data_IF_491439973645
#
_entry.id   IF_491439973645
#
_cell.length_a   1.000
_cell.length_b   1.000
_cell.length_c   1.000
_cell.angle_alpha   90.00
_cell.angle_beta   90.00
_cell.angle_gamma   90.00
#
_symmetry.space_group_name_H-M   'P 1'
#
loop_
_entity.id
_entity.type
_entity.pdbx_description
1 polymer ?
#
# COMPACT_ATOMS: atom_id res chain seq x y z
N UNK A 1 14.70 -0.38 4.16
CA UNK A 1 14.08 0.95 4.84
C UNK A 1 12.77 -0.09 5.92
N UNK A 2 12.77 -0.22 7.14
CA UNK A 2 12.34 -0.50 8.11
C UNK A 2 10.66 0.18 8.15
N UNK A 3 10.45 0.87 7.59
CA UNK A 3 9.16 1.78 7.27
C UNK A 3 8.16 1.35 6.99
N UNK A 4 8.19 -0.16 5.95
CA UNK A 4 7.27 -0.79 5.69
C UNK A 4 6.99 -2.31 5.88
N UNK A 5 8.09 -2.51 6.81
CA UNK A 5 8.36 -3.96 7.51
C UNK A 5 7.09 -4.33 7.86
N UNK A 6 6.39 -3.48 8.47
CA UNK A 6 4.71 -4.21 8.83
C UNK A 6 3.81 -4.53 7.97
N UNK A 7 4.11 -4.33 6.64
CA UNK A 7 3.68 -4.39 5.86
C UNK A 7 3.76 -6.07 5.36
N UNK A 8 4.62 -6.94 5.62
CA UNK A 8 5.64 -8.07 5.30
C UNK A 8 4.99 -8.86 6.79
N UNK A 9 4.54 -8.49 7.72
CA UNK A 9 3.82 -8.98 9.01
C UNK A 9 2.48 -9.68 8.10
N UNK A 10 2.27 -11.34 8.59
CA UNK A 10 1.46 -11.66 7.98
C UNK A 10 -0.39 -11.50 8.90
N UNK A 11 0.45 -11.07 10.43
CA UNK A 11 -0.73 -10.36 11.03
C UNK A 11 -1.17 -9.59 11.09
N UNK A 12 -0.79 -8.58 10.30
CA UNK A 12 -1.31 -7.49 9.79
C UNK A 12 -2.37 -7.54 8.91
N UNK A 13 -2.65 -9.06 8.00
CA UNK A 13 -3.36 -8.74 7.09
C UNK A 13 -3.23 -8.49 5.58
N UNK A 14 -2.06 -7.56 4.90
CA UNK A 14 -1.82 -7.10 4.22
C UNK A 14 -1.38 -8.23 3.10
N UNK A 15 -0.50 -8.86 3.24
CA UNK A 15 0.28 -9.94 2.73
C UNK A 15 -0.14 -11.57 3.49
N UNK A 16 0.37 -12.63 2.03
CA UNK A 16 0.97 -13.80 2.98
C UNK A 16 2.10 -13.48 3.29
N UNK A 17 3.23 -14.93 3.80
CA UNK A 17 4.18 -15.15 4.03
C UNK A 17 4.98 -15.30 2.56
N UNK A 18 4.41 -15.07 1.56
CA UNK A 18 4.92 -15.23 0.21
C UNK A 18 4.95 -14.19 -0.28
N UNK A 19 4.72 -12.72 -0.06
CA UNK A 19 4.69 -11.28 -0.27
C UNK A 19 3.66 -11.13 -1.23
N UNK A 20 2.27 -12.23 -1.85
CA UNK A 20 1.70 -12.33 -2.37
C UNK A 20 0.11 -11.47 -1.36
N UNK A 21 -0.70 -10.02 -1.93
CA UNK A 21 -1.41 -9.15 -1.70
C UNK A 21 -2.53 -10.37 -1.69
N UNK A 22 -3.14 -9.80 0.10
CA UNK A 22 -3.94 -10.62 0.54
C UNK A 22 -5.45 -9.78 -0.90
N UNK A 23 -6.33 -10.30 -1.12
CA UNK A 23 -7.63 -10.40 -2.01
C UNK A 23 -8.52 -9.93 -0.73
N UNK A 24 -9.81 -9.31 -1.33
CA UNK A 24 -10.72 -9.02 -0.62
C UNK A 24 -12.18 -8.94 -1.74
N UNK A 25 -13.08 -9.04 -1.01
CA UNK A 25 -13.96 -8.62 -1.57
C UNK A 25 -14.51 -7.50 -2.36
N UNK A 26 -14.61 -7.13 -4.01
CA UNK A 26 -14.35 -5.69 -4.10
C UNK A 26 -15.64 -4.77 -3.63
N UNK A 27 -15.21 -3.81 -3.40
CA UNK A 27 -15.49 -2.83 -2.67
C UNK A 27 -15.15 -1.47 -3.46
N UNK A 28 -16.30 -0.26 -3.77
CA UNK A 28 -15.94 1.04 -4.33
C UNK A 28 -15.86 2.29 -2.76
N UNK A 29 -14.75 2.52 -3.49
CA UNK A 29 -14.77 4.01 -2.34
C UNK A 29 -14.11 5.07 -2.86
N UNK A 30 -14.02 5.86 -2.93
CA UNK A 30 -13.67 7.56 -3.44
C UNK A 30 -13.54 7.45 -5.16
N UNK A 31 -14.35 6.46 -5.44
CA UNK A 31 -14.28 6.47 -7.24
C UNK A 31 -12.83 5.09 -7.67
N UNK A 32 -12.41 4.96 -6.42
CA UNK A 32 -11.71 3.39 -6.66
C UNK A 32 -12.31 1.91 -6.60
N UNK A 33 -11.77 1.20 -7.53
CA UNK A 33 -12.11 -0.57 -7.17
C UNK A 33 -11.16 -1.19 -6.15
N UNK A 34 -11.73 -1.48 -4.95
CA UNK A 34 -10.68 -1.72 -3.87
C UNK A 34 -10.93 -3.51 -3.76
N UNK A 35 -9.96 -4.15 -4.58
CA UNK A 35 -10.19 -5.38 -4.96
C UNK A 35 -8.89 -6.13 -3.68
N UNK A 36 -8.03 -5.63 -3.23
CA UNK A 36 -7.41 -6.46 -2.44
C UNK A 36 -7.17 -5.19 -1.03
N UNK A 37 -6.52 -5.97 0.32
CA UNK A 37 -6.53 -5.38 1.45
C UNK A 37 -5.15 -3.87 1.64
N UNK A 38 -4.08 -4.53 0.60
CA UNK A 38 -3.35 -3.23 0.31
C UNK A 38 -4.00 -1.83 0.42
N UNK A 39 -4.98 -1.64 -0.98
CA UNK A 39 -5.89 -0.72 -1.19
C UNK A 39 -6.83 -0.29 -0.16
N UNK A 40 -7.32 -1.31 0.51
CA UNK A 40 -8.57 -1.21 1.89
C UNK A 40 -7.61 -0.46 2.43
N UNK A 41 -6.03 -0.76 3.10
CA UNK A 41 -5.47 -0.11 4.38
C UNK A 41 -5.54 1.20 3.50
N UNK A 42 -5.37 1.60 2.63
CA UNK A 42 -4.65 2.93 1.92
C UNK A 42 -6.22 3.80 2.32
N UNK A 43 -7.43 3.51 1.72
CA UNK A 43 -8.45 4.09 1.33
C UNK A 43 -9.82 3.87 2.02
N UNK A 44 -9.89 2.47 2.60
CA UNK A 44 -11.47 2.36 3.56
C UNK A 44 -10.70 2.63 5.14
N UNK A 45 -11.30 4.09 5.25
CA UNK A 45 -11.11 3.97 6.98
C UNK A 45 -12.41 3.46 7.86
N UNK A 46 -12.99 2.37 7.00
CA UNK A 46 -13.99 1.46 8.17
C UNK A 46 -13.21 0.32 8.56
N UNK A 47 -12.18 -0.01 7.29
CA UNK A 47 -11.44 -1.19 7.67
C UNK A 47 -10.17 -1.29 9.13
N UNK A 48 -10.17 -2.33 9.63
CA UNK A 48 -9.24 -2.51 10.55
C UNK A 48 -7.56 -2.16 9.87
N UNK A 49 -7.29 -2.47 8.88
CA UNK A 49 -6.04 -2.41 8.18
C UNK A 49 -5.63 -1.37 8.10
N UNK A 50 -6.59 0.09 7.87
CA UNK A 50 -6.30 1.86 7.77
C UNK A 50 -5.28 2.23 9.12
N UNK A 51 -5.79 1.74 10.17
CA UNK A 51 -4.98 2.18 10.91
C UNK A 51 -3.85 1.44 11.77
N UNK A 52 -3.14 0.70 10.26
CA UNK A 52 -1.64 -0.07 10.42
C UNK A 52 -0.58 1.25 10.57
N UNK A 53 -0.90 2.17 9.99
CA UNK A 53 0.44 3.45 10.06
C UNK A 53 -0.58 4.28 10.50
N UNK A 54 -0.15 5.01 11.59
CA UNK A 54 -0.44 6.56 11.98
C UNK A 54 -0.69 7.19 10.95
N UNK A 55 -1.13 8.68 11.54
CA UNK A 55 -1.53 9.73 10.84
C UNK A 55 -0.10 10.11 10.21
N UNK A 56 1.03 10.29 11.17
CA UNK A 56 1.75 11.10 11.29
C UNK A 56 2.72 10.27 10.35
N UNK A 57 2.83 8.79 10.30
CA UNK A 57 3.44 8.36 9.11
C UNK A 57 2.78 8.18 7.85
N UNK A 58 1.08 8.60 8.01
CA UNK A 58 0.97 8.57 6.32
C UNK A 58 1.08 9.79 6.00
N UNK A 59 1.76 10.53 6.82
CA UNK A 59 2.39 11.96 6.10
C UNK A 59 3.75 11.84 5.40
N UNK A 60 4.45 10.63 5.89
CA UNK A 60 5.52 10.80 5.46
C UNK A 60 5.53 10.76 3.96
N UNK A 61 6.55 11.86 3.21
CA UNK A 61 6.92 11.77 1.65
C UNK A 61 6.98 10.37 1.36
N UNK A 62 7.80 9.18 1.97
CA UNK A 62 7.73 8.02 1.43
C UNK A 62 6.66 7.64 1.12
N UNK A 63 5.96 7.22 1.99
CA UNK A 63 4.51 6.92 1.99
C UNK A 63 3.12 7.10 1.26
N UNK A 64 3.37 8.62 0.73
CA UNK A 64 2.88 9.56 -0.17
C UNK A 64 3.47 8.75 -1.84
N UNK A 65 4.27 8.69 -2.11
CA UNK A 65 4.63 7.96 -2.76
C UNK A 65 4.18 6.89 -3.37
N UNK A 66 4.55 5.79 -2.04
CA UNK A 66 4.40 4.71 -2.23
C UNK A 66 2.31 4.56 -2.86
N UNK A 67 1.95 5.53 -1.82
CA UNK A 67 0.42 5.47 -1.75
C UNK A 67 -0.30 5.57 -3.43
N UNK A 68 0.67 6.84 -4.30
CA UNK A 68 0.51 7.08 -5.46
C UNK A 68 0.55 5.82 -6.39
N UNK A 69 1.85 5.09 -6.09
CA UNK A 69 2.05 3.83 -6.91
C UNK A 69 0.61 2.73 -7.29
N UNK A 70 0.10 2.37 -5.78
CA UNK A 70 -0.46 1.34 -5.69
C UNK A 70 -1.78 1.79 -6.11
N UNK A 71 -2.12 2.90 -6.16
CA UNK A 71 -3.48 3.62 -6.25
C UNK A 71 -3.31 3.86 -8.09
N UNK A 72 -2.21 4.08 -8.49
CA UNK A 72 -1.91 4.20 -9.39
C UNK A 72 -3.01 4.76 -10.68
N UNK A 73 -3.54 6.02 -10.16
CA UNK A 73 -4.69 6.88 -10.75
C UNK A 73 -5.34 6.24 -12.04
N UNK A 74 -5.65 6.70 -12.83
CA UNK A 74 -6.38 5.93 -13.90
C UNK A 74 -5.57 4.82 -14.78
N UNK A 75 -4.51 4.97 -15.12
CA UNK A 75 -3.49 4.44 -14.97
C UNK A 75 -3.48 2.62 -14.71
N UNK A 76 -4.26 2.47 -12.94
CA UNK A 76 -4.19 1.26 -12.64
C UNK A 76 -2.90 0.49 -12.37
N UNK A 77 -1.88 0.23 -11.86
CA UNK A 77 -0.28 0.20 -11.94
C UNK A 77 -0.48 -0.78 -10.73
N UNK A 78 -1.54 -2.15 -11.21
CA UNK A 78 -1.69 -3.26 -10.66
C UNK A 78 -0.92 -3.96 -10.25
N UNK A 79 -0.43 -4.66 -9.17
CA UNK A 79 0.42 -6.05 -9.02
C UNK A 79 -0.42 -6.69 -7.58
N UNK A 80 0.42 -8.03 -7.98
CA UNK A 80 -0.39 -9.01 -7.18
C UNK A 80 0.59 -9.83 -6.25
N UNK A 81 1.84 -9.10 -6.09
CA UNK A 81 2.81 -8.82 -5.26
C UNK A 81 3.37 -7.69 -4.39
N UNK A 82 3.78 -7.50 -3.35
CA UNK A 82 4.37 -6.21 -2.45
C UNK A 82 5.25 -5.63 -2.89
N UNK A 83 6.39 -6.62 -3.25
CA UNK A 83 8.08 -6.21 -3.29
C UNK A 83 7.73 -5.41 -4.41
N UNK A 84 7.77 -5.59 -5.85
CA UNK A 84 7.57 -4.76 -7.01
C UNK A 84 7.06 -3.26 -6.23
N UNK A 85 6.28 -2.77 -5.60
CA UNK A 85 5.65 -1.80 -5.11
C UNK A 85 6.83 -0.81 -4.23
N UNK A 86 7.36 -1.29 -3.17
CA UNK A 86 8.45 -1.44 -2.56
C UNK A 86 9.85 -0.97 -3.24
N UNK A 87 10.04 -1.49 -4.19
CA UNK A 87 11.31 -1.78 -4.96
C UNK A 87 11.38 0.08 -5.89
N UNK A 88 10.12 -0.01 -6.35
CA UNK A 88 9.99 1.21 -7.28
C UNK A 88 9.99 2.41 -5.99
N UNK A 89 9.30 2.13 -5.23
CA UNK A 89 8.92 3.38 -3.94
C UNK A 89 10.83 3.80 -3.63
N UNK A 90 11.31 2.95 -3.48
CA UNK A 90 12.51 3.39 -2.94
C UNK A 90 13.13 3.70 -4.28
N UNK A 91 13.37 2.94 -5.47
CA UNK A 91 13.54 4.27 -6.46
C UNK A 91 13.49 5.15 -6.44
N UNK A 92 12.41 5.89 -6.37
CA UNK A 92 11.76 7.29 -6.68
C UNK A 92 12.11 8.12 -5.42
N UNK A 93 11.96 7.79 -4.43
CA UNK A 93 12.36 8.00 -2.83
C UNK A 93 14.00 8.59 -2.79
N UNK A 94 14.59 7.85 -3.16
CA UNK A 94 16.07 7.86 -3.17
C UNK A 94 16.42 8.82 -4.38
N UNK A 95 15.73 8.72 -5.74
CA UNK A 95 16.33 9.84 -6.60
C UNK A 95 15.71 10.86 -6.71
N UNK A 96 14.80 11.49 -5.81
CA UNK A 96 13.80 12.62 -5.63
C UNK A 96 15.07 13.07 -4.09
N UNK A 97 15.66 12.62 -3.45
CA UNK A 97 15.84 13.37 -1.87
C UNK A 97 17.57 13.30 -1.95
N UNK A 98 18.34 12.89 -4.13
CA UNK A 98 19.72 12.69 -3.56
C UNK A 98 19.77 13.76 -4.82
#
# INVERSE_FOLDING_TARGET
>A
MSFFDKLMDPENKIVFNTGKIRQRYETVVDDFVICDNLRGMLLDTECPEYNLFTDEERQEFIFRIFELLVLGGVLCQFENEIKPYLDITRSIYKDLIT
#
